data_IF_164105074481
#
_entry.id   IF_164105074481
#
_cell.length_a   1.000
_cell.length_b   1.000
_cell.length_c   1.000
_cell.angle_alpha   90.00
_cell.angle_beta   90.00
_cell.angle_gamma   90.00
#
_symmetry.space_group_name_H-M   'P 1'
#
loop_
_entity.id
_entity.type
_entity.pdbx_description
1 polymer ?
#
# COMPACT_ATOMS: atom_id res chain seq x y z
N UNK A 1 2.74 -21.39 -34.57
CA UNK A 1 2.88 -22.14 -33.58
C UNK A 1 3.97 -21.63 -32.45
N UNK A 2 2.98 -21.06 -31.14
CA UNK A 2 3.60 -20.13 -30.48
C UNK A 2 4.88 -20.97 -29.30
N UNK A 3 5.72 -20.70 -28.92
CA UNK A 3 6.65 -20.98 -28.37
C UNK A 3 5.88 -20.49 -26.75
N UNK A 4 5.78 -21.66 -26.38
CA UNK A 4 5.11 -21.54 -24.72
C UNK A 4 6.16 -21.46 -24.11
N UNK A 5 7.17 -19.84 -23.57
CA UNK A 5 7.81 -19.41 -23.15
C UNK A 5 7.38 -19.83 -21.53
N UNK A 6 9.02 -20.58 -21.30
CA UNK A 6 8.72 -21.02 -20.01
C UNK A 6 8.86 -19.97 -18.63
N UNK A 7 7.67 -19.96 -18.23
CA UNK A 7 7.62 -18.98 -17.08
C UNK A 7 8.62 -18.75 -15.54
N UNK A 8 9.51 -17.94 -15.57
CA UNK A 8 10.52 -17.48 -14.33
C UNK A 8 10.16 -17.33 -13.61
N UNK A 9 10.78 -17.81 -12.37
CA UNK A 9 10.28 -16.89 -10.85
C UNK A 9 10.84 -15.64 -10.99
N UNK A 10 11.11 -15.25 -11.70
CA UNK A 10 11.10 -13.41 -12.21
C UNK A 10 10.52 -13.13 -12.67
N UNK A 11 9.42 -13.68 -13.35
CA UNK A 11 8.24 -12.99 -13.56
C UNK A 11 7.40 -12.85 -12.88
N UNK A 12 7.44 -13.64 -11.63
CA UNK A 12 6.12 -13.91 -10.56
C UNK A 12 6.82 -12.18 -9.62
N UNK A 13 8.09 -12.17 -9.69
CA UNK A 13 8.87 -10.92 -8.85
C UNK A 13 7.99 -9.41 -9.31
N UNK A 14 8.49 -9.83 -10.68
CA UNK A 14 7.58 -8.32 -11.95
C UNK A 14 6.33 -8.55 -11.79
N UNK A 15 5.59 -9.74 -11.46
CA UNK A 15 3.89 -9.84 -11.96
C UNK A 15 3.51 -8.77 -10.51
N UNK A 16 4.00 -8.93 -8.88
CA UNK A 16 3.84 -8.74 -7.70
C UNK A 16 4.46 -7.12 -7.89
N UNK A 17 5.65 -6.72 -8.45
CA UNK A 17 6.14 -5.30 -8.79
C UNK A 17 6.75 -5.17 -7.05
N UNK A 18 7.62 -6.30 -6.67
CA UNK A 18 7.78 -6.78 -5.00
C UNK A 18 8.57 -5.29 -4.41
N UNK A 19 9.45 -4.65 -4.98
CA UNK A 19 9.96 -3.35 -4.30
C UNK A 19 8.69 -2.10 -4.45
N UNK A 20 7.58 -2.24 -4.62
CA UNK A 20 6.35 -1.61 -4.05
C UNK A 20 6.04 -1.52 -2.71
N UNK A 21 6.98 -2.72 -1.83
CA UNK A 21 6.35 -3.35 -0.43
C UNK A 21 6.97 -2.48 0.38
N UNK A 22 7.83 -1.71 -0.18
CA UNK A 22 8.47 -0.72 1.11
C UNK A 22 7.29 0.53 1.14
N UNK A 23 6.35 0.62 0.53
CA UNK A 23 5.26 1.63 1.37
C UNK A 23 4.71 1.19 2.30
N UNK A 24 4.09 0.05 2.41
CA UNK A 24 3.14 -0.52 3.48
C UNK A 24 4.00 -0.69 4.45
N UNK A 25 5.03 -2.09 4.10
CA UNK A 25 5.84 -2.78 5.30
C UNK A 25 6.33 -1.97 6.21
N UNK A 26 6.82 -0.74 6.43
CA UNK A 26 7.66 0.13 7.71
C UNK A 26 6.13 0.48 8.56
N UNK A 27 4.95 0.54 7.74
CA UNK A 27 3.87 1.69 8.73
C UNK A 27 3.45 0.04 9.67
N UNK A 28 3.72 -1.74 8.85
CA UNK A 28 3.22 -2.64 9.72
C UNK A 28 4.56 -3.08 10.55
N UNK A 29 5.44 -2.76 10.40
CA UNK A 29 6.41 -2.37 11.44
C UNK A 29 6.46 -1.93 12.57
N UNK A 30 5.97 -0.35 12.38
CA UNK A 30 5.92 0.89 13.18
C UNK A 30 4.56 -0.11 14.43
N UNK A 31 3.39 -0.55 13.87
CA UNK A 31 2.48 -0.88 14.30
C UNK A 31 2.89 -2.05 15.12
N UNK A 32 4.17 -2.79 14.67
CA UNK A 32 4.37 -4.17 15.89
C UNK A 32 4.68 -3.74 16.90
N UNK A 33 5.55 -2.57 16.40
CA UNK A 33 6.84 -2.25 17.79
C UNK A 33 5.88 -1.05 19.01
N UNK A 34 5.00 -0.18 18.25
CA UNK A 34 4.50 0.27 19.14
C UNK A 34 3.10 -1.21 20.36
N UNK A 35 2.81 -1.85 19.64
CA UNK A 35 2.43 -3.12 20.46
C UNK A 35 3.00 -3.55 21.23
N UNK A 36 4.32 -3.48 21.09
CA UNK A 36 5.61 -4.18 21.99
C UNK A 36 5.24 -3.09 23.24
N UNK A 37 5.98 -1.70 22.80
CA UNK A 37 5.97 -1.29 23.59
C UNK A 37 4.79 -0.32 24.33
N UNK A 38 3.63 -0.47 23.80
CA UNK A 38 2.30 0.42 24.58
C UNK A 38 1.84 -0.35 25.64
N UNK A 39 1.68 -2.06 24.92
CA UNK A 39 1.03 -3.14 25.77
C UNK A 39 1.78 -3.63 26.91
N UNK A 40 1.28 -3.53 28.28
CA UNK A 40 1.54 -4.42 29.26
C UNK A 40 2.42 -5.42 29.25
N UNK A 41 3.15 -6.31 29.73
CA UNK A 41 3.75 -7.75 29.28
C UNK A 41 3.74 -7.90 27.81
N UNK A 42 3.43 -6.91 26.90
CA UNK A 42 4.19 -7.53 25.28
C UNK A 42 5.72 -7.41 25.39
N UNK A 43 6.19 -8.57 24.74
CA UNK A 43 7.67 -8.58 24.50
C UNK A 43 8.19 -8.76 23.13
N UNK A 44 9.27 -8.31 22.29
CA UNK A 44 9.60 -9.13 21.28
C UNK A 44 9.40 -10.22 21.01
N UNK A 45 9.18 -10.81 19.74
CA UNK A 45 9.05 -12.25 19.61
C UNK A 45 9.07 -12.39 18.43
N UNK A 46 10.54 -12.87 18.03
CA UNK A 46 11.25 -13.21 16.46
C UNK A 46 10.05 -14.21 15.61
N UNK A 47 9.31 -14.32 16.14
CA UNK A 47 8.44 -15.56 15.65
C UNK A 47 7.18 -14.58 14.89
N UNK A 48 6.60 -14.15 15.87
CA UNK A 48 5.74 -13.35 15.67
C UNK A 48 5.75 -12.45 14.61
N UNK A 49 6.91 -11.71 14.94
CA UNK A 49 7.82 -10.47 13.63
C UNK A 49 7.70 -11.47 12.51
N UNK A 50 8.05 -12.21 12.09
CA UNK A 50 8.23 -12.95 10.89
C UNK A 50 6.40 -13.33 10.65
N UNK A 51 5.80 -13.79 11.49
CA UNK A 51 4.61 -14.33 10.97
C UNK A 51 3.78 -12.62 10.35
N UNK A 52 4.39 -11.49 10.95
CA UNK A 52 3.21 -10.21 10.54
C UNK A 52 4.02 -9.88 9.48
N UNK A 53 5.98 -10.40 9.10
CA UNK A 53 5.97 -9.83 7.94
C UNK A 53 5.71 -10.89 6.63
N UNK A 54 5.95 -11.98 6.43
CA UNK A 54 4.95 -12.67 5.97
C UNK A 54 3.43 -12.79 5.62
N UNK A 55 2.41 -12.48 6.56
CA UNK A 55 1.22 -11.96 6.33
C UNK A 55 1.07 -10.23 4.83
N UNK A 56 2.12 -9.96 5.65
CA UNK A 56 2.09 -8.10 4.53
C UNK A 56 2.74 -8.73 2.93
N UNK A 57 4.06 -9.88 3.04
CA UNK A 57 4.02 -10.57 1.87
C UNK A 57 3.03 -11.25 0.98
N UNK A 58 2.69 -11.74 1.65
CA UNK A 58 1.38 -13.01 0.81
C UNK A 58 0.48 -11.89 1.00
N UNK A 59 -0.19 -11.13 1.54
CA UNK A 59 -1.48 -10.38 0.68
C UNK A 59 -1.33 -9.38 0.19
N UNK A 60 -0.18 -9.21 -0.09
CA UNK A 60 0.30 -8.19 -0.96
C UNK A 60 0.33 -8.48 -2.37
N UNK A 61 1.10 -10.07 -1.95
CA UNK A 61 1.17 -10.35 -3.11
C UNK A 61 -0.07 -11.14 -3.92
N UNK A 62 -0.75 -11.25 -3.48
CA UNK A 62 -1.97 -11.96 -4.07
C UNK A 62 -3.08 -10.78 -4.08
N UNK A 63 -2.57 -9.14 -3.39
CA UNK A 63 -3.73 -8.15 -4.23
C UNK A 63 -3.21 -7.68 -5.30
N UNK A 64 -1.66 -7.74 -5.42
CA UNK A 64 -0.53 -7.05 -6.97
C UNK A 64 -1.46 -8.05 -8.06
N UNK A 65 -0.94 -9.60 -7.44
CA UNK A 65 -1.37 -10.78 -8.92
C UNK A 65 -2.80 -10.56 -9.17
N UNK A 66 -3.49 -10.15 -8.29
CA UNK A 66 -5.21 -10.25 -8.63
C UNK A 66 -5.16 -8.78 -9.30
N UNK A 67 -4.83 -7.39 -8.99
CA UNK A 67 -4.89 -6.36 -9.99
C UNK A 67 -4.78 -7.14 -11.18
N UNK A 68 -3.48 -7.45 -11.10
CA UNK A 68 -2.95 -7.62 -12.88
C UNK A 68 -3.73 -8.91 -13.57
N UNK A 69 -4.25 -9.74 -12.98
CA UNK A 69 -5.21 -10.49 -13.06
C UNK A 69 -6.57 -10.06 -14.03
N UNK A 70 -7.32 -9.33 -12.65
CA UNK A 70 -8.26 -8.65 -13.31
C UNK A 70 -8.66 -7.62 -14.45
N UNK A 71 -7.23 -6.71 -14.47
CA UNK A 71 -7.15 -5.63 -15.27
C UNK A 71 -6.34 -6.06 -16.46
N UNK A 72 -6.24 -7.13 -16.76
CA UNK A 72 -5.25 -7.52 -17.76
C UNK A 72 -6.25 -7.34 -19.29
N UNK A 73 -6.83 -7.17 -19.52
CA UNK A 73 -7.99 -6.91 -20.49
C UNK A 73 -7.70 -5.49 -21.06
N UNK A 74 -7.52 -4.40 -19.83
CA UNK A 74 -7.27 -2.81 -19.55
C UNK A 74 -6.23 -2.86 -20.26
N UNK A 75 -5.09 -3.30 -19.18
CA UNK A 75 -3.84 -3.25 -19.92
C UNK A 75 -3.28 -3.82 -21.04
N UNK A 76 -3.55 -4.45 -21.75
CA UNK A 76 -3.26 -5.24 -23.22
C UNK A 76 -4.25 -3.75 -23.99
N UNK A 77 -4.72 -2.84 -23.75
CA UNK A 77 -5.02 -1.91 -24.13
C UNK A 77 -4.54 -0.59 -23.92
N UNK A 78 -3.94 -0.56 -22.82
CA UNK A 78 -2.49 0.81 -22.26
C UNK A 78 -1.51 0.56 -22.74
N UNK A 79 -0.87 1.30 -23.95
CA UNK A 79 -0.07 1.36 -24.22
C UNK A 79 1.29 1.50 -22.84
N UNK A 80 1.28 2.20 -21.92
CA UNK A 80 1.90 2.03 -20.53
C UNK A 80 1.92 0.48 -19.50
N UNK A 81 0.92 -0.57 -20.12
CA UNK A 81 0.80 -1.45 -19.32
C UNK A 81 0.68 -2.75 -20.27
N UNK A 82 0.98 -2.66 -21.53
CA UNK A 82 0.64 -3.63 -22.35
C UNK A 82 1.70 -4.66 -22.15
N UNK A 83 3.03 -4.07 -21.88
CA UNK A 83 4.37 -5.27 -21.50
C UNK A 83 4.17 -5.84 -20.62
N UNK A 84 3.02 -5.75 -19.45
CA UNK A 84 2.98 -6.70 -18.30
C UNK A 84 2.86 -8.15 -18.75
N UNK A 85 3.21 -9.03 -17.41
CA UNK A 85 2.88 -10.22 -17.67
C UNK A 85 1.74 -10.99 -18.26
N UNK A 86 0.51 -10.81 -17.78
CA UNK A 86 0.17 -11.23 -18.31
C UNK A 86 -0.78 -10.78 -19.56
N UNK A 87 -0.68 -9.62 -20.44
CA UNK A 87 -0.91 -9.51 -21.81
C UNK A 87 0.20 -10.19 -22.70
N UNK A 88 1.29 -10.19 -22.14
CA UNK A 88 2.69 -10.34 -23.14
C UNK A 88 1.91 -12.31 -23.11
N UNK A 89 1.72 -12.70 -22.44
CA UNK A 89 1.19 -14.36 -21.94
C UNK A 89 2.97 -14.63 -21.38
N UNK A 90 3.55 -14.04 -20.98
CA UNK A 90 4.66 -14.82 -19.97
C UNK A 90 4.19 -15.23 -18.98
N UNK A 91 3.36 -14.82 -17.95
CA UNK A 91 1.97 -15.82 -17.28
C UNK A 91 0.79 -16.00 -17.61
N UNK A 92 0.18 -17.08 -17.67
CA UNK A 92 -1.11 -17.35 -17.96
C UNK A 92 -2.07 -16.78 -17.21
N UNK A 93 -3.57 -16.71 -17.55
CA UNK A 93 -4.35 -16.25 -16.41
C UNK A 93 -4.58 -17.36 -15.23
N UNK A 94 -4.56 -18.51 -15.47
CA UNK A 94 -4.52 -19.60 -14.66
C UNK A 94 -3.70 -19.94 -13.73
N UNK A 95 -1.79 -19.23 -13.80
CA UNK A 95 -1.40 -19.59 -13.33
C UNK A 95 -1.25 -18.44 -12.27
N UNK A 96 -1.40 -17.07 -12.78
CA UNK A 96 -1.72 -15.97 -11.73
C UNK A 96 -3.20 -16.04 -10.81
N UNK A 97 -3.90 -16.72 -11.32
CA UNK A 97 -5.39 -17.20 -9.79
C UNK A 97 -4.85 -18.02 -9.46
N UNK A 98 -4.59 -18.82 -9.47
CA UNK A 98 -3.12 -20.16 -8.86
C UNK A 98 -2.50 -19.44 -7.97
N UNK A 99 -1.55 -18.49 -8.01
CA UNK A 99 -0.85 -17.52 -7.49
C UNK A 99 -1.55 -17.15 -6.26
N UNK A 100 -2.34 -16.00 -6.68
CA UNK A 100 -3.50 -15.60 -5.95
C UNK A 100 -4.38 -16.27 -4.36
N UNK A 101 -4.47 -17.21 -5.10
CA UNK A 101 -5.31 -18.12 -3.88
C UNK A 101 -4.16 -18.91 -3.07
N UNK A 102 -2.68 -19.01 -3.98
CA UNK A 102 -1.84 -19.85 -2.68
C UNK A 102 -1.22 -18.53 -1.78
N UNK A 103 -1.40 -17.52 -2.29
CA UNK A 103 -0.45 -16.32 -1.51
C UNK A 103 -1.78 -16.49 -0.63
N UNK A 104 -3.44 -15.90 -0.78
CA UNK A 104 -4.49 -15.82 -0.04
C UNK A 104 -4.36 -16.94 1.07
N UNK A 105 -4.34 -18.32 0.61
CA UNK A 105 -4.49 -19.34 1.76
C UNK A 105 -3.09 -19.53 2.65
N UNK A 106 -1.92 -18.86 2.11
CA UNK A 106 -0.52 -18.37 2.80
C UNK A 106 -0.76 -17.71 4.00
N UNK A 107 -1.24 -16.46 3.57
CA UNK A 107 -1.80 -15.29 4.39
C UNK A 107 -2.61 -15.40 5.66
N UNK A 108 -3.66 -16.34 5.12
CA UNK A 108 -4.69 -16.92 6.20
C UNK A 108 -4.16 -17.93 6.71
N UNK A 109 -3.39 -18.77 6.71
CA UNK A 109 -2.16 -19.85 7.01
C UNK A 109 -1.36 -19.05 8.19
N UNK A 110 -0.84 -18.17 7.47
CA UNK A 110 0.03 -17.43 8.77
C UNK A 110 -0.80 -16.57 9.85
N UNK A 111 -1.98 -16.28 9.46
CA UNK A 111 -2.58 -15.50 11.04
C UNK A 111 -3.05 -16.16 11.71
N UNK A 112 -3.35 -17.58 11.49
CA UNK A 112 -3.86 -18.37 12.08
C UNK A 112 -2.84 -18.63 13.15
N UNK A 113 -1.24 -18.91 13.11
CA UNK A 113 -0.49 -18.99 14.34
C UNK A 113 -0.13 -17.87 14.92
N UNK A 114 -0.53 -16.53 14.57
CA UNK A 114 -0.64 -15.53 15.10
C UNK A 114 -1.61 -15.48 16.53
N UNK A 115 -2.71 -15.37 16.14
CA UNK A 115 -3.98 -15.49 17.44
C UNK A 115 -5.30 -15.07 16.65
N UNK A 116 -6.20 -15.69 17.33
CA UNK A 116 -7.80 -16.08 16.73
C UNK A 116 -8.25 -14.78 16.50
N UNK A 117 -8.18 -13.53 16.37
CA UNK A 117 -8.77 -12.13 15.95
C UNK A 117 -8.29 -12.18 14.58
N UNK A 118 -6.54 -12.25 14.77
CA UNK A 118 -5.98 -12.01 13.01
C UNK A 118 -6.14 -13.04 12.29
N UNK A 119 -6.72 -14.53 12.77
CA UNK A 119 -7.02 -15.26 11.83
C UNK A 119 -8.98 -15.13 11.48
N UNK A 120 -10.23 -14.35 12.54
CA UNK A 120 -11.08 -14.00 11.93
C UNK A 120 -10.99 -13.21 11.30
N UNK A 121 -10.27 -12.19 11.01
CA UNK A 121 -10.66 -11.25 10.17
C UNK A 121 -9.69 -11.25 8.91
N UNK A 122 -9.08 -12.01 8.88
CA UNK A 122 -7.98 -12.12 7.68
C UNK A 122 -9.18 -12.06 6.31
N UNK A 123 -9.87 -13.29 6.50
CA UNK A 123 -10.78 -13.47 5.30
C UNK A 123 -11.54 -11.87 4.53
N UNK A 124 -12.23 -11.22 6.01
CA UNK A 124 -12.37 -9.67 5.70
C UNK A 124 -11.09 -8.65 4.80
N UNK A 125 -10.06 -8.73 5.11
CA UNK A 125 -9.03 -8.67 5.14
C UNK A 125 -8.39 -8.91 3.77
N UNK A 126 -8.61 -9.62 3.07
CA UNK A 126 -8.47 -10.31 1.92
C UNK A 126 -9.34 -9.47 0.82
N UNK A 127 -10.83 -9.54 1.12
CA UNK A 127 -11.96 -8.79 0.61
C UNK A 127 -11.67 -7.35 0.40
N UNK A 128 -11.05 -6.96 1.34
CA UNK A 128 -11.02 -5.10 0.87
C UNK A 128 -9.39 -5.21 -0.15
N UNK A 129 -8.51 -6.11 0.07
CA UNK A 129 -7.34 -6.02 -0.14
C UNK A 129 -7.52 -6.68 -1.78
N UNK A 130 -8.11 -7.44 -1.88
CA UNK A 130 -8.71 -7.77 -3.29
C UNK A 130 -9.91 -6.96 -4.19
N UNK A 131 -10.37 -6.68 -3.55
CA UNK A 131 -11.80 -6.25 -3.41
C UNK A 131 -12.00 -4.92 -4.29
N UNK A 132 -10.39 -3.93 -3.58
CA UNK A 132 -9.96 -2.78 -4.30
C UNK A 132 -9.64 -2.54 -5.54
N UNK A 133 -9.64 -3.89 -6.66
CA UNK A 133 -9.12 -4.11 -8.16
C UNK A 133 -10.32 -3.79 -9.08
N UNK A 134 -11.47 -4.37 -8.29
CA UNK A 134 -12.76 -4.11 -9.15
C UNK A 134 -12.93 -2.15 -8.90
N UNK A 135 -12.58 -1.54 -8.41
CA UNK A 135 -13.44 -0.29 -7.93
C UNK A 135 -13.18 0.63 -8.91
N UNK A 136 -11.94 0.89 -9.39
CA UNK A 136 -11.94 1.84 -10.85
C UNK A 136 -12.77 1.71 -11.95
N UNK A 137 -13.53 0.16 -12.26
CA UNK A 137 -14.79 0.36 -13.01
C UNK A 137 -16.13 0.91 -12.81
N UNK A 138 -16.25 1.21 -11.50
CA UNK A 138 -17.34 1.85 -10.59
C UNK A 138 -17.56 3.15 -10.40
N UNK A 139 -16.32 3.37 -9.36
CA UNK A 139 -16.08 4.74 -8.68
C UNK A 139 -14.59 5.15 -8.97
N UNK A 140 -14.81 6.75 -8.40
CA UNK A 140 -13.78 7.59 -8.28
C UNK A 140 -12.77 7.65 -7.39
N UNK A 141 -13.46 6.84 -6.23
CA UNK A 141 -12.68 6.73 -5.08
C UNK A 141 -12.05 5.41 -4.90
N UNK A 142 -11.53 4.48 -6.16
CA UNK A 142 -10.76 3.50 -6.12
C UNK A 142 -9.39 4.19 -5.34
N UNK A 143 -8.67 4.95 -5.71
CA UNK A 143 -7.83 5.66 -4.65
C UNK A 143 -7.40 5.49 -3.35
N UNK A 144 -8.90 6.05 -2.84
CA UNK A 144 -9.11 5.81 -1.14
C UNK A 144 -9.36 4.06 -0.89
N UNK A 145 -9.69 3.69 -1.90
CA UNK A 145 -10.04 2.35 -1.39
C UNK A 145 -8.99 0.98 -1.63
N UNK A 146 -7.86 1.57 -2.07
CA UNK A 146 -6.55 1.23 -2.37
C UNK A 146 -6.14 1.51 -1.02
N UNK A 147 -5.80 2.74 -0.43
CA UNK A 147 -5.20 3.30 0.84
C UNK A 147 -6.19 2.62 2.09
N UNK A 148 -7.33 2.20 1.79
CA UNK A 148 -7.69 1.38 2.83
C UNK A 148 -7.01 0.12 3.04
N UNK A 149 -7.11 -0.48 1.73
CA UNK A 149 -6.19 -1.87 1.68
C UNK A 149 -4.94 -1.98 2.25
N UNK A 150 -3.83 -0.83 2.11
CA UNK A 150 -2.79 -0.33 2.35
C UNK A 150 -3.10 -0.20 4.08
N UNK A 151 -3.93 0.31 4.75
CA UNK A 151 -4.21 0.88 6.10
C UNK A 151 -4.10 -0.10 7.32
N UNK A 152 -4.74 -1.45 6.23
CA UNK A 152 -4.46 -2.86 7.47
C UNK A 152 -3.42 -2.95 7.96
N UNK A 153 -1.90 -2.68 7.48
CA UNK A 153 -0.76 -2.71 8.11
C UNK A 153 -0.23 -2.47 9.50
N UNK A 154 -0.20 -1.05 9.66
CA UNK A 154 -0.32 -0.88 10.55
C UNK A 154 -1.11 -1.09 12.45
N UNK A 155 -2.62 -1.19 12.03
CA UNK A 155 -3.55 -1.70 13.02
C UNK A 155 -3.36 -3.38 12.42
N UNK A 156 -3.35 -4.34 11.77
CA UNK A 156 -2.71 -5.92 11.79
C UNK A 156 -1.73 -6.02 12.29
N UNK A 157 -0.77 -5.49 12.08
CA UNK A 157 0.43 -5.70 12.96
C UNK A 157 0.04 -5.14 14.39
N UNK A 158 -0.57 -4.19 15.10
CA UNK A 158 -1.34 -3.97 16.61
C UNK A 158 -1.20 -5.03 16.85
N UNK A 159 -2.91 -5.76 16.35
CA UNK A 159 -3.43 -6.67 16.76
C UNK A 159 -2.88 -7.99 16.11
N UNK A 160 -1.73 -8.21 16.02
CA UNK A 160 -1.01 -9.55 16.28
C UNK A 160 -0.35 -9.80 17.15
N UNK A 161 -0.12 -8.73 18.14
CA UNK A 161 0.70 -8.98 19.17
C UNK A 161 -0.59 -8.88 20.46
N UNK A 162 -1.43 -7.68 19.92
CA UNK A 162 -2.46 -7.27 21.58
C UNK A 162 -3.59 -8.31 21.16
N UNK A 163 -4.15 -8.53 20.34
CA UNK A 163 -5.09 -9.43 20.06
C UNK A 163 -6.52 -8.35 20.15
N UNK A 164 -6.30 -6.57 20.51
CA UNK A 164 -7.06 -5.68 20.77
C UNK A 164 -6.99 -4.69 20.06
N UNK A 165 -8.49 -3.41 19.99
CA UNK A 165 -7.98 -2.66 18.88
C UNK A 165 -7.50 -1.37 20.10
N UNK A 166 -6.63 -0.62 19.37
CA UNK A 166 -6.51 1.09 19.93
C UNK A 166 -6.45 2.10 19.11
N UNK A 167 -6.36 2.93 19.40
CA UNK A 167 -6.77 4.51 18.66
C UNK A 167 -5.17 4.56 18.06
N UNK A 168 -4.01 4.08 18.82
CA UNK A 168 -3.14 5.30 18.92
C UNK A 168 -2.46 4.31 17.47
N UNK A 169 -2.56 3.13 17.13
CA UNK A 169 -2.42 2.06 15.24
C UNK A 169 -3.30 3.08 14.46
N UNK A 170 -4.52 3.06 15.02
CA UNK A 170 -5.84 3.99 14.20
C UNK A 170 -5.17 4.61 13.61
N UNK A 171 -4.79 5.74 14.53
CA UNK A 171 -4.38 7.01 13.49
C UNK A 171 -3.23 6.87 12.31
N UNK A 172 -2.07 5.90 12.43
CA UNK A 172 -1.25 5.56 11.33
C UNK A 172 -1.96 4.54 10.40
N UNK A 173 -3.12 4.15 10.45
CA UNK A 173 -4.01 3.50 9.74
C UNK A 173 -4.83 4.66 8.88
N UNK A 174 -5.00 5.68 9.16
CA UNK A 174 -5.85 6.78 9.03
C UNK A 174 -4.69 7.15 7.75
N UNK A 175 -3.60 7.95 8.35
CA UNK A 175 -2.56 8.40 7.96
C UNK A 175 -2.25 7.73 6.44
N UNK A 176 -2.08 6.15 6.50
CA UNK A 176 -1.96 5.25 5.43
C UNK A 176 -3.08 5.78 4.27
N UNK A 177 -4.51 5.85 4.55
CA UNK A 177 -5.39 5.72 3.58
C UNK A 177 -4.97 7.09 2.84
N UNK A 178 -4.91 7.94 3.19
CA UNK A 178 -4.89 9.23 2.48
C UNK A 178 -3.66 9.74 1.69
N UNK A 179 -2.42 9.46 2.71
CA UNK A 179 -1.14 9.07 1.90
C UNK A 179 -1.27 8.23 0.82
N UNK A 180 -1.58 6.99 1.32
CA UNK A 180 -1.37 6.16 -0.79
C UNK A 180 -2.66 6.66 -1.19
N UNK A 181 -3.87 7.44 -0.89
CA UNK A 181 -4.83 7.71 -1.51
C UNK A 181 -4.16 9.08 -2.50
N UNK A 182 -3.26 9.57 -1.96
CA UNK A 182 -3.18 10.87 -2.09
C UNK A 182 -1.27 10.27 -3.51
N UNK A 183 -0.72 9.86 -3.09
CA UNK A 183 -0.03 9.28 -3.97
C UNK A 183 -0.34 8.83 -5.28
N UNK A 184 -0.97 7.99 -4.98
CA UNK A 184 -1.87 7.27 -6.22
C UNK A 184 -2.29 8.03 -7.01
N UNK A 185 -2.84 9.37 -6.71
CA UNK A 185 -3.69 10.17 -7.61
C UNK A 185 -3.06 10.31 -8.41
N UNK A 186 -1.73 10.88 -7.67
CA UNK A 186 -0.23 11.62 -8.60
C UNK A 186 0.01 10.87 -9.69
N UNK A 187 0.06 9.28 -9.16
CA UNK A 187 0.54 8.26 -10.43
C UNK A 187 -0.98 7.90 -11.41
N UNK A 188 -1.80 7.68 -10.99
CA UNK A 188 -3.23 7.50 -11.89
C UNK A 188 -3.19 9.17 -12.99
N UNK A 189 -2.44 9.88 -12.78
CA UNK A 189 -2.77 11.28 -13.91
C UNK A 189 -1.70 10.92 -15.01
N UNK A 190 -1.12 9.87 -15.17
CA UNK A 190 -0.40 9.41 -16.07
C UNK A 190 -1.48 8.31 -17.31
N UNK A 191 -2.79 8.01 -16.51
CA UNK A 191 -3.46 7.54 -16.99
C UNK A 191 -5.04 7.67 -17.77
N UNK A 192 -4.75 9.54 -17.31
CA UNK A 192 -6.03 10.13 -17.37
C UNK A 192 -6.80 10.01 -18.60
N UNK A 193 -6.49 10.24 -19.85
CA UNK A 193 -6.75 9.90 -21.29
C UNK A 193 -7.09 8.73 -21.42
N UNK A 194 -6.42 7.99 -21.03
CA UNK A 194 -6.56 6.41 -21.43
C UNK A 194 -7.95 6.05 -20.91
N UNK A 195 -8.06 6.74 -19.17
CA UNK A 195 -9.39 6.17 -18.65
C UNK A 195 -10.30 6.99 -18.97
N UNK A 196 -10.47 8.10 -19.47
CA UNK A 196 -11.65 8.87 -19.85
C UNK A 196 -12.03 8.24 -21.42
N UNK A 197 -11.19 7.69 -22.13
CA UNK A 197 -11.44 6.80 -23.49
C UNK A 197 -12.18 5.63 -23.52
N UNK A 198 -11.72 5.02 -21.87
CA UNK A 198 -12.42 3.46 -21.78
C UNK A 198 -13.05 3.57 -20.55
N UNK A 199 -13.66 4.41 -19.87
CA UNK A 199 -14.94 4.68 -19.51
C UNK A 199 -14.65 4.22 -17.94
N UNK A 200 -13.03 4.11 -17.75
CA UNK A 200 -13.15 4.06 -16.21
C UNK A 200 -12.89 5.61 -15.43
N UNK A 201 -13.48 4.98 -13.96
CA UNK A 201 -13.58 6.05 -12.89
C UNK A 201 -12.18 6.12 -12.47
N UNK A 202 -11.32 7.50 -12.32
CA UNK A 202 -10.20 7.85 -11.65
C UNK A 202 -10.61 9.18 -11.24
N UNK A 203 -10.24 10.00 -10.18
CA UNK A 203 -10.17 10.82 -9.83
C UNK A 203 -9.82 12.04 -11.05
N UNK A 204 -8.42 11.49 -11.66
CA UNK A 204 -8.01 11.99 -12.65
C UNK A 204 -8.86 12.16 -14.11
N UNK A 205 -9.57 11.46 -14.59
CA UNK A 205 -10.30 11.42 -15.92
C UNK A 205 -11.74 12.12 -15.16
N UNK A 206 -12.16 11.84 -14.27
CA UNK A 206 -13.65 13.08 -13.56
C UNK A 206 -13.39 14.21 -13.46
N UNK A 207 -11.81 14.62 -13.48
CA UNK A 207 -11.95 16.35 -12.43
C UNK A 207 -10.82 16.60 -13.33
N UNK A 208 -10.09 16.09 -14.18
CA UNK A 208 -8.70 16.76 -14.86
C UNK A 208 -7.28 16.81 -14.03
N UNK A 209 -6.03 16.68 -14.56
CA UNK A 209 -5.31 16.59 -13.48
C UNK A 209 -4.88 17.56 -12.41
N UNK A 210 -5.48 19.08 -13.15
CA UNK A 210 -5.19 20.49 -11.97
C UNK A 210 -5.80 19.87 -10.60
N UNK A 211 -7.41 19.71 -10.80
CA UNK A 211 -8.05 19.13 -9.56
C UNK A 211 -7.73 18.22 -9.08
N UNK A 212 -7.19 17.04 -9.70
CA UNK A 212 -6.61 15.69 -8.88
C UNK A 212 -5.45 15.95 -8.28
N UNK A 213 -4.58 16.81 -8.22
CA UNK A 213 -3.32 17.08 -8.11
C UNK A 213 -3.72 18.03 -6.87
N UNK A 214 -4.96 19.12 -6.64
CA UNK A 214 -5.23 19.10 -5.06
C UNK A 214 -6.31 18.43 -5.01
N UNK A 215 -6.39 17.26 -5.15
CA UNK A 215 -7.40 16.33 -4.15
C UNK A 215 -6.20 15.68 -3.56
N UNK A 216 -5.04 15.67 -4.43
CA UNK A 216 -3.74 14.60 -3.64
C UNK A 216 -3.46 15.32 -2.72
N UNK A 217 -2.95 16.84 -2.98
CA UNK A 217 -2.54 17.53 -1.93
C UNK A 217 -3.11 17.80 -0.45
N UNK A 218 -4.71 17.78 -0.32
CA UNK A 218 -5.49 17.59 0.50
C UNK A 218 -5.86 16.06 1.13
N UNK A 219 -5.37 15.40 0.79
CA UNK A 219 -5.42 13.78 0.97
C UNK A 219 -4.21 13.56 2.08
N UNK A 220 -2.78 14.29 1.43
CA UNK A 220 -1.82 14.15 1.73
C UNK A 220 -1.53 15.40 3.33
N UNK A 221 -2.27 16.44 3.27
CA UNK A 221 -2.54 17.19 4.68
C UNK A 221 -3.31 16.88 5.94
N UNK A 222 -4.37 15.77 4.99
CA UNK A 222 -4.90 15.09 6.27
C UNK A 222 -4.10 13.48 6.83
N UNK A 223 -2.95 13.07 6.12
CA UNK A 223 -2.59 12.27 6.44
C UNK A 223 -1.40 12.65 7.87
N UNK A 224 -0.35 13.88 7.04
CA UNK A 224 0.31 14.44 7.76
C UNK A 224 -0.86 15.28 9.17
N UNK A 225 -1.92 15.66 8.87
CA UNK A 225 -2.49 15.78 10.77
C UNK A 225 -2.81 14.46 11.35
N UNK A 226 -3.28 13.46 10.50
CA UNK A 226 -3.19 11.69 11.52
C UNK A 226 -1.14 11.13 12.10
N UNK A 227 -0.73 11.84 11.37
CA UNK A 227 0.97 11.50 11.83
C UNK A 227 0.97 12.08 12.85
N UNK A 228 0.79 13.87 12.69
CA UNK A 228 0.80 14.81 13.91
C UNK A 228 0.35 14.57 14.91
N UNK A 229 -0.94 14.06 14.83
CA UNK A 229 -1.67 13.87 15.97
C UNK A 229 -1.17 12.28 16.95
N UNK A 230 -0.84 11.37 16.06
CA UNK A 230 -0.27 9.75 16.57
C UNK A 230 0.80 10.41 17.57
N UNK A 231 1.87 11.54 17.36
CA UNK A 231 2.93 11.91 18.28
C UNK A 231 2.55 12.72 19.07
N UNK A 232 1.48 13.60 18.85
CA UNK A 232 0.89 14.23 19.65
C UNK A 232 0.47 13.97 20.98
N UNK A 233 -0.50 12.46 20.59
CA UNK A 233 -1.19 11.56 21.33
C UNK A 233 -0.49 10.72 22.35
N UNK A 234 0.58 10.48 21.84
CA UNK A 234 1.80 9.53 22.36
C UNK A 234 2.45 10.08 22.90
N UNK A 235 2.48 11.46 23.25
CA UNK A 235 3.76 12.46 23.83
C UNK A 235 5.15 11.60 23.69
N UNK A 236 5.41 11.71 22.20
CA UNK A 236 6.61 11.05 21.98
C UNK A 236 7.75 12.31 21.41
N UNK A 237 9.22 11.89 21.67
CA UNK A 237 10.37 12.80 21.97
C UNK A 237 10.27 13.43 20.36
N UNK A 238 11.70 14.12 20.62
CA UNK A 238 12.97 14.18 20.01
C UNK A 238 12.45 13.58 18.66
N UNK A 239 12.98 12.06 18.26
CA UNK A 239 13.29 11.34 16.84
C UNK A 239 11.84 11.63 16.60
N UNK A 240 10.81 11.05 16.70
CA UNK A 240 9.24 11.28 15.86
C UNK A 240 9.60 12.61 15.65
N UNK A 241 9.48 13.42 16.04
CA UNK A 241 9.50 14.57 15.81
C UNK A 241 10.70 15.16 14.38
N UNK A 242 11.86 14.81 14.25
CA UNK A 242 12.51 14.63 12.71
C UNK A 242 12.49 13.61 11.69
N UNK A 243 11.95 12.81 12.50
CA UNK A 243 11.12 11.79 11.51
C UNK A 243 9.78 12.28 10.57
N UNK A 244 8.73 12.65 11.52
CA UNK A 244 7.72 13.52 10.90
C UNK A 244 8.25 14.93 10.04
N UNK A 245 9.35 15.91 10.07
CA UNK A 245 9.81 16.53 9.43
C UNK A 245 10.53 16.25 8.09
N UNK A 246 11.13 14.67 8.06
CA UNK A 246 11.54 14.40 6.76
C UNK A 246 10.09 14.05 5.81
N UNK A 247 9.12 13.94 6.42
CA UNK A 247 8.29 12.69 6.10
C UNK A 247 7.38 14.00 5.49
N UNK A 248 6.80 15.25 5.86
CA UNK A 248 6.77 16.17 5.52
C UNK A 248 7.40 17.14 4.42
N UNK A 249 8.66 16.99 4.43
CA UNK A 249 9.38 17.95 3.30
C UNK A 249 9.66 16.44 1.97
N UNK A 250 9.56 15.87 2.32
CA UNK A 250 9.24 14.53 1.39
C UNK A 250 7.91 14.53 0.50
N UNK A 251 6.62 15.00 0.93
CA UNK A 251 5.44 15.33 0.61
C UNK A 251 5.42 16.54 -0.07
N UNK A 252 5.68 17.61 0.56
CA UNK A 252 6.12 19.08 -0.24
C UNK A 252 6.84 18.66 -1.41
N UNK A 253 8.18 18.06 -1.48
CA UNK A 253 8.95 17.72 -2.54
C UNK A 253 8.63 17.40 -3.67
N UNK A 254 7.35 15.89 -3.36
CA UNK A 254 7.01 15.42 -4.84
C UNK A 254 5.76 16.48 -5.25
N UNK A 255 4.97 17.16 -4.61
CA UNK A 255 4.15 18.13 -4.77
C UNK A 255 5.03 19.03 -5.88
N UNK A 256 5.90 19.52 -5.50
CA UNK A 256 7.31 20.68 -6.46
C UNK A 256 7.47 20.09 -7.50
N UNK A 257 7.84 18.60 -7.77
CA UNK A 257 8.30 18.20 -8.90
C UNK A 257 7.10 17.94 -10.17
N UNK A 258 6.00 17.52 -9.26
CA UNK A 258 4.63 16.82 -10.55
C UNK A 258 3.92 18.02 -10.64
N UNK A 259 3.35 18.75 -11.99
CA UNK A 259 2.66 19.79 -12.29
C UNK A 259 1.48 18.53 -13.50
N UNK A 260 0.61 19.76 -13.75
CA UNK A 260 -0.37 19.43 -14.61
C UNK A 260 -0.32 19.06 -16.45
N UNK A 261 0.87 19.97 -16.17
CA UNK A 261 1.65 20.23 -17.81
C UNK A 261 2.70 19.45 -17.75
N UNK A 262 3.36 18.97 -16.69
CA UNK A 262 4.84 18.39 -16.70
C UNK A 262 4.77 17.29 -15.63
N UNK A 263 4.12 15.88 -16.15
CA UNK A 263 4.15 14.38 -15.59
C UNK A 263 5.72 13.70 -16.04
N UNK A 264 6.75 13.82 -16.41
CA UNK A 264 8.11 13.72 -16.34
C UNK A 264 8.55 13.03 -15.46
N UNK A 265 7.77 13.77 -14.34
CA UNK A 265 8.85 12.73 -12.68
C UNK A 265 7.25 11.99 -11.66
N UNK A 266 6.64 12.08 -12.40
CA UNK A 266 5.55 10.99 -11.96
C UNK A 266 6.15 9.54 -10.99
N UNK A 267 7.20 9.07 -12.13
CA UNK A 267 7.53 7.97 -11.29
C UNK A 267 8.53 8.17 -10.16
N UNK A 268 8.94 8.95 -10.27
CA UNK A 268 9.37 9.33 -9.01
C UNK A 268 9.10 9.99 -7.87
N UNK A 269 8.60 10.48 -8.14
CA UNK A 269 7.53 11.43 -7.23
C UNK A 269 6.00 10.01 -6.26
N UNK A 270 6.01 8.99 -7.26
CA UNK A 270 5.32 7.80 -6.59
C UNK A 270 6.32 7.16 -6.15
N UNK A 271 7.23 6.60 -6.64
CA UNK A 271 7.84 5.44 -6.08
C UNK A 271 8.82 5.77 -5.37
N UNK A 272 9.91 6.69 -5.84
CA UNK A 272 11.17 6.89 -4.98
C UNK A 272 10.82 7.85 -3.68
N UNK A 273 10.29 8.60 -3.95
CA UNK A 273 9.73 9.76 -3.18
C UNK A 273 9.13 9.17 -1.53
N UNK A 274 8.04 8.03 -2.32
CA UNK A 274 7.27 7.58 -1.27
C UNK A 274 7.86 6.35 -0.15
N UNK A 275 8.76 5.47 -1.19
CA UNK A 275 9.43 4.62 -0.33
C UNK A 275 10.65 5.06 0.51
N UNK A 276 11.22 6.25 -0.03
CA UNK A 276 11.97 6.75 1.16
C UNK A 276 11.29 7.42 2.46
N UNK A 277 10.43 8.03 2.28
CA UNK A 277 9.21 8.86 3.09
C UNK A 277 9.16 7.79 4.15
N UNK A 278 8.81 6.65 3.36
CA UNK A 278 8.07 5.91 4.66
C UNK A 278 9.20 4.69 5.29
N UNK A 279 10.20 4.99 4.87
CA UNK A 279 11.41 3.95 5.52
C UNK A 279 11.94 5.10 6.60
N UNK A 280 12.61 6.25 6.05
CA UNK A 280 12.84 6.61 6.95
C UNK A 280 12.32 7.48 7.97
N UNK A 281 11.11 7.59 7.86
CA UNK A 281 9.72 8.36 9.13
C UNK A 281 9.82 6.87 9.87
N UNK A 282 9.76 5.79 9.42
CA UNK A 282 9.72 4.37 10.47
C UNK A 282 10.69 4.30 11.41
N UNK A 283 12.12 4.29 10.56
CA UNK A 283 13.25 4.06 11.34
C UNK A 283 12.78 5.58 12.51
N UNK A 284 12.69 6.40 12.01
CA UNK A 284 13.03 7.55 13.44
C UNK A 284 11.53 7.43 14.43
N UNK A 285 10.59 6.53 13.79
CA UNK A 285 9.58 6.34 15.16
C UNK A 285 10.03 5.11 16.03
N UNK A 286 10.70 4.15 15.35
CA UNK A 286 11.21 2.58 15.97
C UNK A 286 12.76 3.05 17.06
N UNK A 287 13.37 4.55 16.38
CA UNK A 287 14.21 4.79 17.67
C UNK A 287 13.54 5.83 18.30
N UNK A 288 12.79 6.38 18.80
CA UNK A 288 11.86 7.33 19.40
C UNK A 288 11.37 5.85 20.65
N UNK A 289 10.89 4.86 20.21
CA UNK A 289 10.37 3.92 20.82
C UNK A 289 11.24 2.93 22.02
N UNK A 290 12.44 3.47 21.63
CA UNK A 290 13.58 2.68 22.52
C UNK A 290 14.89 3.39 22.69
N UNK A 291 14.54 5.25 22.89
CA UNK A 291 15.25 6.06 23.36
C UNK A 291 14.35 6.44 24.67
#
# INVERSE_FOLDING_TARGET
MNKTQKTKISDYFSLIVFSHTIFAMPFAIIGYFLAVKFTKNAHFSIQQFALVILCMVFARSAAMAFNRYIDSDIDSKNVRTADREIPTGKISPSRAIFFVVLSSLLFIGSTFFINPICFYLSPLALIVVLGYSYTKRFTALCHLILGIGLSLAPIGAWLAVTGEFAWLPLYYSFAVIFWVGGFDLIYALQDESFDKQNKLHSIPAKLGAKSALLVSKIFHLISLFFIFYAGWNAHFGLFYWIGFGFYFTLIVYQHSIVKPTDLSRVTRAFGTTNGIASVIFATFVILELFA
#
